data_IF_873890784004
#
_entry.id   IF_873890784004
#
_cell.length_a   1.000
_cell.length_b   1.000
_cell.length_c   1.000
_cell.angle_alpha   90.00
_cell.angle_beta   90.00
_cell.angle_gamma   90.00
#
_symmetry.space_group_name_H-M   'P 1'
#
loop_
_entity.id
_entity.type
_entity.pdbx_description
1 polymer ?
#
# COMPACT_ATOMS: atom_id res chain seq x y z
N UNK A 1 -10.18 -31.58 -39.25
CA UNK A 1 -9.09 -30.92 -38.68
C UNK A 1 -9.01 -29.68 -38.12
N UNK A 2 -9.92 -28.95 -39.16
CA UNK A 2 -9.56 -27.29 -39.03
C UNK A 2 -10.52 -27.00 -37.66
N UNK A 3 -11.44 -27.28 -37.34
CA UNK A 3 -12.58 -26.84 -36.78
C UNK A 3 -11.82 -26.91 -34.86
N UNK A 4 -10.99 -28.36 -35.07
CA UNK A 4 -10.21 -29.10 -33.61
C UNK A 4 -9.33 -27.93 -33.42
N UNK A 5 -8.31 -27.61 -34.23
CA UNK A 5 -7.32 -26.25 -34.47
C UNK A 5 -7.57 -24.78 -33.49
N UNK A 6 -8.71 -24.41 -34.34
CA UNK A 6 -10.01 -23.27 -33.75
C UNK A 6 -10.29 -23.53 -32.29
N UNK A 7 -10.83 -24.77 -31.85
CA UNK A 7 -10.89 -25.00 -30.44
C UNK A 7 -9.95 -24.77 -29.73
N UNK A 8 -8.83 -25.55 -29.93
CA UNK A 8 -7.29 -25.14 -29.25
C UNK A 8 -7.15 -23.65 -28.97
N UNK A 9 -6.96 -23.10 -29.99
CA UNK A 9 -6.65 -21.80 -29.76
C UNK A 9 -7.72 -20.98 -29.28
N UNK A 10 -9.09 -20.63 -29.53
CA UNK A 10 -9.78 -20.22 -29.03
C UNK A 10 -9.67 -20.76 -27.35
N UNK A 11 -9.63 -21.73 -26.45
CA UNK A 11 -9.17 -22.54 -24.88
C UNK A 11 -8.30 -21.36 -24.79
N UNK A 12 -6.88 -21.71 -25.58
CA UNK A 12 -5.64 -20.84 -24.75
C UNK A 12 -6.13 -19.17 -24.77
N UNK A 13 -6.65 -18.82 -25.43
CA UNK A 13 -7.11 -17.77 -25.28
C UNK A 13 -7.50 -17.15 -24.22
N UNK A 14 -9.16 -18.01 -23.99
CA UNK A 14 -10.02 -18.12 -23.02
C UNK A 14 -9.14 -18.36 -21.38
N UNK A 15 -7.95 -18.98 -21.27
CA UNK A 15 -6.57 -19.55 -20.39
C UNK A 15 -5.86 -18.36 -20.04
N UNK A 16 -5.54 -17.88 -21.15
CA UNK A 16 -4.61 -16.30 -21.37
C UNK A 16 -6.04 -14.96 -20.36
N UNK A 17 -6.95 -14.96 -20.73
CA UNK A 17 -7.43 -13.68 -20.10
C UNK A 17 -8.26 -14.17 -19.02
N UNK A 18 -8.39 -15.21 -18.36
CA UNK A 18 -8.60 -15.95 -17.06
C UNK A 18 -7.57 -15.73 -15.94
N UNK A 19 -6.45 -16.19 -16.75
CA UNK A 19 -5.06 -16.09 -16.27
C UNK A 19 -4.75 -14.70 -15.51
N UNK A 20 -4.87 -13.48 -16.51
CA UNK A 20 -4.47 -12.00 -16.59
C UNK A 20 -6.03 -11.40 -15.61
N UNK A 21 -6.98 -12.09 -15.82
CA UNK A 21 -8.45 -11.35 -14.49
C UNK A 21 -7.56 -12.30 -13.12
N UNK A 22 -7.68 -13.20 -13.26
CA UNK A 22 -7.36 -13.79 -11.78
C UNK A 22 -6.09 -13.56 -11.01
N UNK A 23 -4.71 -12.72 -11.69
CA UNK A 23 -4.21 -12.42 -11.29
C UNK A 23 -4.38 -10.75 -10.46
N UNK A 24 -5.50 -10.11 -11.09
CA UNK A 24 -5.86 -8.71 -11.01
C UNK A 24 -6.67 -8.65 -9.83
N UNK A 25 -7.58 -9.65 -10.18
CA UNK A 25 -8.16 -9.92 -8.65
C UNK A 25 -7.64 -10.34 -7.02
N UNK A 26 -6.91 -11.33 -8.07
CA UNK A 26 -5.52 -11.10 -6.81
C UNK A 26 -5.39 -10.21 -6.27
N UNK A 27 -4.11 -9.71 -6.85
CA UNK A 27 -3.30 -8.04 -6.28
C UNK A 27 -4.65 -7.42 -5.81
N UNK A 28 -5.89 -7.19 -6.30
CA UNK A 28 -6.81 -5.78 -5.39
C UNK A 28 -7.44 -6.73 -4.46
N UNK A 29 -7.43 -7.90 -4.06
CA UNK A 29 -7.60 -8.64 -2.98
C UNK A 29 -6.56 -8.51 -1.79
N UNK A 30 -5.40 -7.91 -2.00
CA UNK A 30 -4.25 -8.08 -1.48
C UNK A 30 -3.90 -7.02 -1.13
N UNK A 31 -4.42 -6.07 -2.19
CA UNK A 31 -3.44 -4.92 -1.84
C UNK A 31 -4.65 -3.10 -1.40
N UNK A 32 -6.04 -3.81 -1.23
CA UNK A 32 -7.00 -3.32 -0.97
C UNK A 32 -7.52 -3.72 0.65
N UNK A 33 -6.72 -4.86 1.42
CA UNK A 33 -6.61 -4.91 2.72
C UNK A 33 -6.36 -3.68 3.33
N UNK A 34 -7.59 -2.95 4.50
CA UNK A 34 -7.25 -2.28 5.51
C UNK A 34 -6.46 -2.61 6.21
N UNK A 35 -5.58 -1.60 6.77
CA UNK A 35 -4.95 -1.80 8.07
C UNK A 35 -4.08 -0.56 8.31
N UNK A 36 -2.89 -0.78 9.25
CA UNK A 36 -2.36 0.79 9.57
C UNK A 36 -0.74 0.38 9.55
N UNK A 37 0.12 1.05 8.96
CA UNK A 37 1.81 0.74 9.01
C UNK A 37 1.85 1.27 10.40
N UNK A 38 3.15 0.55 11.02
CA UNK A 38 3.81 0.76 12.26
C UNK A 38 5.07 0.21 12.13
N UNK A 39 6.30 1.28 11.38
CA UNK A 39 7.52 1.23 10.60
C UNK A 39 7.03 0.55 9.23
N UNK A 40 7.50 -0.80 9.17
CA UNK A 40 8.17 -2.04 7.76
C UNK A 40 6.87 -2.77 8.39
N UNK A 41 6.49 -2.78 9.41
CA UNK A 41 5.15 -3.97 9.62
C UNK A 41 3.65 -3.14 9.04
N UNK A 42 2.85 -3.74 8.65
CA UNK A 42 1.41 -3.69 7.58
C UNK A 42 1.06 -4.63 8.97
N UNK A 43 0.01 -3.75 9.84
CA UNK A 43 -1.10 -4.20 10.82
C UNK A 43 -2.25 -4.40 9.99
N UNK A 44 -3.11 -5.61 9.87
CA UNK A 44 -3.89 -5.60 9.11
C UNK A 44 -4.86 -5.73 10.37
N UNK A 45 -6.22 -4.83 9.70
CA UNK A 45 -7.28 -4.93 11.01
C UNK A 45 -8.05 -6.40 10.55
N UNK A 46 -8.16 -6.82 11.42
CA UNK A 46 -9.13 -8.16 11.76
C UNK A 46 -10.64 -8.33 11.85
N UNK A 47 -11.61 -8.71 11.87
CA UNK A 47 -13.17 -8.90 12.32
C UNK A 47 -13.64 -8.75 12.96
N UNK A 48 -13.27 -8.37 14.34
CA UNK A 48 -12.95 -8.01 15.86
C UNK A 48 -12.53 -6.54 15.67
N UNK A 49 -11.98 -5.81 14.86
CA UNK A 49 -11.57 -4.31 15.10
C UNK A 49 -10.37 -3.99 15.44
N UNK A 50 -9.60 -4.99 15.68
CA UNK A 50 -8.41 -4.83 16.26
C UNK A 50 -7.06 -5.04 15.10
N UNK A 51 -5.71 -4.76 15.39
CA UNK A 51 -4.65 -4.74 14.16
C UNK A 51 -4.12 -5.99 14.69
N UNK A 52 -3.34 -6.71 14.17
CA UNK A 52 -2.33 -7.55 14.25
C UNK A 52 -1.38 -7.60 12.56
N UNK A 53 -0.34 -7.86 13.03
CA UNK A 53 0.82 -7.96 12.17
C UNK A 53 2.61 -8.17 12.36
N UNK A 54 3.14 -8.67 11.73
CA UNK A 54 4.79 -8.99 11.68
C UNK A 54 5.42 -8.15 11.20
N UNK A 55 6.87 -7.75 11.77
CA UNK A 55 7.97 -7.62 10.81
C UNK A 55 9.35 -8.66 11.26
N UNK A 56 10.81 -8.39 10.81
CA UNK A 56 11.90 -8.93 11.70
C UNK A 56 12.04 -8.71 13.06
N UNK A 57 11.52 -8.16 13.71
CA UNK A 57 11.38 -7.58 14.74
C UNK A 57 10.22 -7.93 15.61
N UNK A 58 9.42 -8.81 15.30
CA UNK A 58 8.58 -9.10 16.17
C UNK A 58 6.88 -9.29 15.96
N UNK A 59 5.77 -9.81 16.90
CA UNK A 59 4.58 -9.99 16.39
C UNK A 59 4.02 -8.71 17.01
N UNK A 60 3.04 -8.06 16.24
CA UNK A 60 2.22 -6.81 17.08
C UNK A 60 0.64 -7.13 16.96
N UNK A 61 0.16 -6.47 18.22
CA UNK A 61 -1.56 -6.80 17.61
C UNK A 61 -1.55 -5.21 18.25
N UNK A 62 -2.57 -4.66 18.19
CA UNK A 62 -3.73 -3.17 18.50
C UNK A 62 -5.13 -3.46 18.91
N UNK A 63 -5.04 -3.12 19.89
CA UNK A 63 -6.26 -3.23 20.10
C UNK A 63 -6.93 -1.69 20.77
N UNK A 64 -7.98 -1.37 19.90
CA UNK A 64 -8.64 0.30 20.48
C UNK A 64 -10.24 -0.05 21.00
N UNK A 65 -10.51 0.72 22.23
CA UNK A 65 -12.05 0.78 22.48
C UNK A 65 -12.27 2.30 22.91
N UNK A 66 -12.79 3.11 22.09
CA UNK A 66 -12.78 4.10 21.96
C UNK A 66 -14.43 4.29 23.43
N UNK A 67 -13.93 5.48 24.13
CA UNK A 67 -14.97 6.07 24.51
C UNK A 67 -15.34 7.87 24.09
N UNK A 68 -16.51 8.14 24.84
CA UNK A 68 -17.14 9.55 24.50
C UNK A 68 -15.73 10.54 24.71
N UNK A 69 -15.18 10.43 25.77
CA UNK A 69 -13.65 11.41 26.00
C UNK A 69 -12.04 11.14 26.39
N UNK A 70 -12.06 9.37 26.48
CA UNK A 70 -11.16 8.57 26.77
C UNK A 70 -11.05 7.53 25.65
N UNK A 71 -10.56 6.86 24.93
CA UNK A 71 -9.74 6.20 24.02
C UNK A 71 -8.57 5.55 24.78
N UNK A 72 -8.67 3.89 24.77
CA UNK A 72 -7.67 2.64 25.48
C UNK A 72 -7.37 1.77 24.45
N UNK A 73 -6.20 1.78 24.14
CA UNK A 73 -5.45 1.08 23.36
C UNK A 73 -4.34 0.34 23.46
N UNK A 74 -4.62 -0.96 23.81
CA UNK A 74 -3.71 -1.79 23.97
C UNK A 74 -2.65 -2.93 23.02
N UNK A 75 -1.47 -2.54 23.14
CA UNK A 75 -0.63 -2.93 22.33
C UNK A 75 0.44 -4.07 22.77
N UNK A 76 0.71 -5.04 22.27
CA UNK A 76 1.09 -6.30 22.63
C UNK A 76 2.16 -5.99 20.92
N UNK A 77 3.83 -6.70 22.15
CA UNK A 77 4.40 -7.09 21.32
C UNK A 77 4.98 -8.16 21.54
N UNK A 78 5.42 -9.04 20.89
CA UNK A 78 6.23 -10.66 21.55
C UNK A 78 5.38 -11.32 22.71
N UNK A 79 4.31 -10.88 22.76
CA UNK A 79 3.05 -11.41 24.05
C UNK A 79 3.66 -10.43 25.78
N UNK A 80 4.26 -9.29 25.65
CA UNK A 80 4.19 -8.93 26.08
C UNK A 80 3.24 -7.11 25.67
N UNK A 81 3.02 -6.74 26.98
CA UNK A 81 1.45 -5.91 26.63
C UNK A 81 1.82 -4.31 27.29
N UNK A 82 1.09 -3.10 26.56
CA UNK A 82 1.13 -1.97 27.32
C UNK A 82 0.15 -1.63 26.91
N UNK A 83 -0.45 -0.90 27.58
CA UNK A 83 -1.38 -0.18 27.88
C UNK A 83 -1.62 1.33 27.90
N UNK A 84 -1.88 1.97 26.69
CA UNK A 84 -2.27 3.28 26.62
C UNK A 84 -3.88 3.90 26.62
N UNK A 85 -3.82 4.62 27.82
CA UNK A 85 -5.28 5.96 27.62
C UNK A 85 -4.89 7.34 27.31
N UNK A 86 -5.58 7.58 26.22
CA UNK A 86 -5.83 8.96 25.65
C UNK A 86 -6.94 9.28 25.89
N UNK A 87 -6.67 10.72 26.27
CA UNK A 87 -7.71 11.33 27.45
C UNK A 87 -7.92 12.83 25.93
N UNK A 88 -9.17 13.16 25.70
CA UNK A 88 -9.30 14.53 24.92
C UNK A 88 -10.26 14.95 25.21
N UNK A 89 -9.82 16.38 25.43
CA UNK A 89 -10.83 17.60 25.84
C UNK A 89 -11.46 18.18 24.57
N UNK A 90 -12.89 19.04 24.76
CA UNK A 90 -13.17 19.58 23.73
C UNK A 90 -12.60 21.10 23.11
N UNK A 91 -11.37 20.99 23.69
CA UNK A 91 -10.69 22.00 23.18
C UNK A 91 -9.09 21.89 22.32
N UNK A 92 -9.22 20.28 22.17
CA UNK A 92 -7.91 20.18 21.00
C UNK A 92 -6.98 19.45 22.24
N UNK A 93 -6.85 19.39 23.47
CA UNK A 93 -6.12 19.18 24.63
C UNK A 93 -6.27 17.54 24.57
N UNK A 94 -4.92 17.04 24.41
CA UNK A 94 -4.75 15.49 24.39
C UNK A 94 -3.78 15.18 25.60
N UNK A 95 -4.30 14.44 26.21
CA UNK A 95 -2.87 13.53 27.44
C UNK A 95 -3.28 12.17 26.83
N UNK A 96 -1.97 11.65 27.11
CA UNK A 96 -1.30 10.29 26.76
C UNK A 96 -0.51 9.69 27.86
N UNK A 97 -1.08 8.49 28.20
CA UNK A 97 -0.62 7.97 29.54
C UNK A 97 -0.08 6.68 29.17
N UNK A 98 0.89 5.99 29.84
CA UNK A 98 1.52 4.70 29.31
C UNK A 98 1.36 3.92 30.53
N UNK A 99 1.02 2.98 30.80
CA UNK A 99 0.96 2.15 32.05
C UNK A 99 0.53 2.85 33.36
N UNK A 100 -0.42 4.53 33.42
CA UNK A 100 -0.77 5.39 34.08
C UNK A 100 0.30 6.11 34.41
N UNK A 101 1.44 6.09 33.63
CA UNK A 101 2.17 7.48 33.19
C UNK A 101 2.26 8.21 32.41
N UNK A 102 1.65 9.30 32.16
CA UNK A 102 1.61 10.38 31.60
C UNK A 102 2.52 10.70 30.72
N UNK A 103 2.76 10.56 29.59
CA UNK A 103 3.81 10.39 28.48
C UNK A 103 4.04 11.68 27.77
N UNK A 104 2.78 11.98 27.25
CA UNK A 104 2.21 13.10 26.52
C UNK A 104 1.49 14.29 27.31
N UNK A 105 1.35 15.55 27.11
CA UNK A 105 0.40 16.71 27.21
C UNK A 105 0.49 17.23 25.82
N UNK A 106 -0.71 18.12 25.69
CA UNK A 106 -0.56 19.19 24.22
C UNK A 106 -1.93 19.52 23.56
N UNK A 107 -1.35 19.50 22.70
CA UNK A 107 -2.32 20.05 21.23
C UNK A 107 -2.70 18.98 19.98
N UNK A 108 -3.89 19.10 19.39
CA UNK A 108 -4.02 18.20 18.59
C UNK A 108 -4.34 18.94 16.96
N UNK A 109 -3.41 19.14 16.39
CA UNK A 109 -3.76 19.80 15.16
C UNK A 109 -3.36 19.34 13.97
N UNK A 110 -4.78 19.69 13.03
CA UNK A 110 -5.18 18.67 11.58
C UNK A 110 -6.60 18.52 11.62
N UNK A 111 -6.48 17.44 10.56
CA UNK A 111 -7.91 16.26 10.24
C UNK A 111 -7.19 15.03 10.80
N UNK A 112 -9.04 14.52 11.17
CA UNK A 112 -8.88 13.31 11.80
C UNK A 112 -7.90 12.09 10.95
N UNK A 113 -7.33 11.60 11.39
CA UNK A 113 -6.21 10.44 10.85
C UNK A 113 -4.69 11.13 10.61
N UNK A 114 -4.72 12.57 10.68
CA UNK A 114 -3.45 13.49 10.12
C UNK A 114 -3.23 14.50 10.95
N UNK A 115 -3.48 14.05 12.21
CA UNK A 115 -3.10 15.22 13.27
C UNK A 115 -1.52 15.26 13.52
N UNK A 116 -1.27 16.53 13.48
CA UNK A 116 -0.04 16.07 14.56
C UNK A 116 0.22 16.72 15.84
N UNK A 117 0.69 16.57 16.67
CA UNK A 117 0.40 16.50 18.34
C UNK A 117 1.73 17.35 18.58
N UNK A 118 1.53 18.51 19.21
CA UNK A 118 2.35 19.36 19.68
C UNK A 118 2.25 19.39 21.07
N UNK A 119 3.36 19.51 21.77
CA UNK A 119 3.11 19.66 23.15
C UNK A 119 3.06 20.82 23.98
N UNK A 120 2.64 20.74 24.86
CA UNK A 120 3.07 22.19 25.92
C UNK A 120 3.99 23.01 25.99
N UNK A 121 5.38 22.48 25.66
CA UNK A 121 6.66 23.29 25.90
C UNK A 121 7.06 23.92 24.11
N UNK A 122 6.00 23.46 23.03
CA UNK A 122 6.59 23.60 21.86
C UNK A 122 6.86 22.73 20.66
N UNK A 123 7.57 22.03 20.80
CA UNK A 123 8.10 20.80 20.56
C UNK A 123 6.91 19.65 19.74
N UNK A 124 7.57 18.51 19.07
CA UNK A 124 7.08 18.02 18.16
C UNK A 124 6.54 16.80 19.29
N UNK A 125 5.28 15.98 19.45
CA UNK A 125 5.52 15.12 20.52
C UNK A 125 6.77 13.79 20.30
N UNK A 126 6.57 13.30 19.29
CA UNK A 126 7.59 12.62 18.92
C UNK A 126 8.98 13.58 18.27
N UNK A 127 9.66 13.07 18.73
CA UNK A 127 10.76 13.82 18.44
C UNK A 127 11.76 12.80 17.36
N UNK A 128 12.02 13.86 16.64
CA UNK A 128 13.19 13.12 14.89
C UNK A 128 13.69 11.68 16.16
N UNK A 129 13.21 10.83 15.32
CA UNK A 129 13.93 9.05 15.74
C UNK A 129 14.77 9.45 14.85
N UNK A 130 16.17 9.16 15.43
CA UNK A 130 17.51 9.05 14.27
C UNK A 130 17.81 7.56 14.58
N UNK A 131 17.54 6.69 13.68
CA UNK A 131 18.37 5.56 13.40
C UNK A 131 19.82 5.02 12.72
N UNK A 132 20.48 4.71 13.62
CA UNK A 132 21.85 4.52 13.85
C UNK A 132 22.21 3.36 13.27
N UNK A 133 22.94 3.18 12.20
CA UNK A 133 23.63 2.07 11.24
C UNK A 133 22.53 1.19 10.91
N UNK A 134 20.97 1.45 10.94
CA UNK A 134 20.03 0.74 10.36
C UNK A 134 19.38 -0.18 11.40
N UNK A 135 19.85 -0.08 13.22
CA UNK A 135 19.42 -0.84 13.81
C UNK A 135 18.22 0.29 14.37
N UNK A 136 17.27 -0.28 15.06
CA UNK A 136 16.30 0.68 15.65
C UNK A 136 16.67 -0.08 17.55
N UNK A 137 16.49 0.90 18.25
CA UNK A 137 16.56 0.59 19.84
C UNK A 137 15.55 -0.07 20.01
N UNK A 138 15.25 -0.32 21.48
CA UNK A 138 14.26 -0.92 21.89
C UNK A 138 13.21 -0.65 21.83
N UNK A 139 13.03 0.83 22.29
CA UNK A 139 12.42 2.22 22.54
C UNK A 139 11.41 2.50 21.60
N UNK A 140 12.40 2.62 20.07
CA UNK A 140 12.10 2.93 18.87
C UNK A 140 10.92 1.63 18.36
N UNK A 141 10.92 0.61 18.83
CA UNK A 141 10.00 -0.18 18.43
C UNK A 141 8.39 0.02 19.14
N UNK A 142 8.78 0.80 20.04
CA UNK A 142 6.77 0.90 20.85
C UNK A 142 6.45 2.03 19.58
N UNK A 143 4.96 1.93 19.76
CA UNK A 143 4.56 3.46 18.86
C UNK A 143 4.12 4.61 19.41
N UNK A 144 4.37 5.52 18.61
CA UNK A 144 4.65 6.68 19.22
C UNK A 144 3.65 7.65 19.13
N UNK A 145 3.16 8.53 20.32
CA UNK A 145 2.19 9.18 20.74
C UNK A 145 1.42 9.70 19.54
N UNK A 146 1.79 10.16 18.63
CA UNK A 146 1.27 10.78 17.40
C UNK A 146 0.52 9.90 16.25
N UNK A 147 1.31 8.54 15.94
CA UNK A 147 0.77 7.35 15.70
C UNK A 147 -0.28 6.96 16.59
N UNK A 148 -0.07 6.58 17.70
CA UNK A 148 -1.14 5.89 18.36
C UNK A 148 -2.45 6.89 18.15
N UNK A 149 -1.77 8.30 18.36
CA UNK A 149 -3.98 9.35 18.19
C UNK A 149 -4.26 9.02 17.03
N UNK A 150 -3.30 9.18 16.16
CA UNK A 150 -4.15 9.10 14.48
C UNK A 150 -4.76 7.91 14.36
N UNK A 151 -4.32 6.73 15.35
CA UNK A 151 -5.06 5.30 14.52
C UNK A 151 -6.29 5.29 15.66
N UNK A 152 -6.02 5.35 17.20
CA UNK A 152 -7.19 5.30 17.76
C UNK A 152 -7.83 6.54 18.32
N UNK A 153 -7.93 7.32 17.70
CA UNK A 153 -8.63 8.52 17.48
C UNK A 153 -9.20 9.36 16.40
N UNK A 154 -8.13 9.86 15.92
CA UNK A 154 -9.03 9.95 14.31
C UNK A 154 -9.01 8.70 12.85
N UNK A 155 -8.58 7.52 13.67
CA UNK A 155 -9.35 6.57 12.94
C UNK A 155 -8.56 6.05 11.71
N UNK A 156 -7.52 6.78 11.34
CA UNK A 156 -6.51 6.46 10.13
C UNK A 156 -6.53 4.92 9.91
N UNK A 157 -6.46 4.72 8.72
CA UNK A 157 -6.59 3.58 7.97
C UNK A 157 -6.15 3.44 6.68
N UNK A 158 -5.28 2.83 6.22
CA UNK A 158 -4.29 2.84 5.02
C UNK A 158 -4.38 1.38 4.26
N UNK A 159 -4.29 1.20 3.23
CA UNK A 159 -4.53 -0.23 2.44
C UNK A 159 -3.05 -1.08 2.22
N UNK A 160 -2.90 -2.07 2.07
CA UNK A 160 -1.45 -2.75 2.05
C UNK A 160 -0.88 -2.49 1.37
N UNK A 161 -1.38 -2.11 -0.26
CA UNK A 161 -0.48 -1.70 -1.37
C UNK A 161 -0.95 -0.18 -1.73
N UNK A 162 -0.29 0.41 -2.65
CA UNK A 162 -0.46 1.05 -3.22
C UNK A 162 -1.36 1.14 -4.45
N UNK A 163 -2.59 1.54 -4.29
CA UNK A 163 -3.58 1.83 -5.41
C UNK A 163 -3.19 2.75 -6.59
N UNK A 164 -2.31 3.68 -6.58
CA UNK A 164 -2.06 3.84 -7.43
C UNK A 164 -1.33 3.53 -8.91
N UNK A 165 -0.85 2.63 -8.27
CA UNK A 165 -0.08 1.83 -9.23
C UNK A 165 -0.83 0.85 -10.49
N UNK A 166 -2.33 0.75 -10.19
CA UNK A 166 -3.25 0.73 -11.28
C UNK A 166 -3.01 1.70 -11.92
N UNK A 167 -3.11 2.89 -12.35
CA UNK A 167 -2.33 3.50 -12.85
C UNK A 167 -1.44 3.53 -14.51
N UNK A 168 -0.37 3.32 -14.22
CA UNK A 168 0.34 2.82 -15.04
C UNK A 168 0.40 0.88 -15.35
N UNK A 169 0.22 0.08 -14.29
CA UNK A 169 -0.40 -1.30 -14.82
C UNK A 169 -1.57 -1.01 -16.05
N UNK A 170 -2.68 -0.44 -15.64
CA UNK A 170 -3.59 0.01 -16.73
C UNK A 170 -3.10 0.37 -17.93
N UNK A 171 -1.81 1.47 -17.84
CA UNK A 171 -1.83 1.86 -19.24
C UNK A 171 -0.77 0.94 -20.00
N UNK A 172 -0.20 0.26 -19.74
CA UNK A 172 0.90 -0.75 -19.81
C UNK A 172 0.00 -1.73 -20.81
N UNK A 173 -0.97 -2.05 -19.82
CA UNK A 173 -2.01 -3.28 -20.32
C UNK A 173 -3.06 -2.73 -21.42
N UNK A 174 -3.05 -1.18 -21.26
CA UNK A 174 -3.74 -1.11 -22.51
C UNK A 174 -2.80 -0.73 -24.08
N UNK A 175 -1.41 -0.70 -23.88
CA UNK A 175 -0.71 -0.46 -24.95
C UNK A 175 -0.72 -1.64 -25.37
N UNK A 176 0.13 -2.83 -24.33
CA UNK A 176 -0.29 -4.28 -24.38
C UNK A 176 -0.68 -4.30 -25.39
N UNK A 177 -2.60 -4.57 -25.35
CA UNK A 177 -3.36 -4.90 -26.03
C UNK A 177 -3.40 -4.59 -27.34
N UNK A 178 -3.55 -2.79 -27.32
CA UNK A 178 -3.55 -1.81 -28.41
C UNK A 178 -2.67 -2.73 -29.65
N UNK A 179 -1.10 -2.98 -29.07
CA UNK A 179 -0.38 -3.59 -30.14
C UNK A 179 -0.19 -4.90 -30.43
N UNK A 180 -1.11 -5.80 -29.61
CA UNK A 180 -1.58 -7.42 -30.25
C UNK A 180 -2.21 -6.97 -30.90
N UNK A 181 -3.36 -6.16 -31.11
CA UNK A 181 -4.44 -5.87 -31.56
C UNK A 181 -4.64 -5.57 -33.12
N UNK A 182 -3.68 -4.76 -32.69
CA UNK A 182 -3.22 -3.31 -34.07
C UNK A 182 -1.84 -3.55 -34.05
N UNK A 183 -1.09 -4.60 -34.81
CA UNK A 183 0.31 -4.58 -34.93
C UNK A 183 0.98 -3.29 -35.44
N UNK A 184 0.27 -2.71 -36.62
CA UNK A 184 0.65 -1.57 -37.13
C UNK A 184 0.57 -0.61 -36.40
N UNK A 185 -0.50 0.03 -35.59
CA UNK A 185 -0.67 1.12 -35.05
C UNK A 185 0.39 2.28 -34.72
N UNK A 186 0.88 1.61 -34.15
CA UNK A 186 2.56 2.25 -33.76
C UNK A 186 3.41 2.85 -34.59
N UNK A 187 3.82 1.91 -35.82
CA UNK A 187 3.95 1.97 -36.66
C UNK A 187 3.87 3.21 -37.56
N UNK A 188 2.39 3.14 -38.13
CA UNK A 188 1.47 4.22 -38.58
C UNK A 188 1.58 5.35 -38.09
N UNK A 189 1.32 5.64 -36.62
CA UNK A 189 1.27 6.89 -35.85
C UNK A 189 2.46 7.45 -36.20
N UNK A 190 3.66 6.56 -36.00
CA UNK A 190 5.27 7.18 -36.01
C UNK A 190 5.59 7.51 -37.60
N UNK A 191 4.91 6.65 -38.23
CA UNK A 191 5.79 7.14 -39.97
C UNK A 191 4.33 7.36 -40.99
N UNK A 192 3.33 7.24 -39.98
CA UNK A 192 2.54 7.72 -41.36
C UNK A 192 2.00 9.04 -41.69
N UNK A 193 2.64 10.10 -41.29
CA UNK A 193 3.00 11.48 -41.77
C UNK A 193 4.16 11.68 -42.80
N UNK A 194 4.57 10.92 -42.45
CA UNK A 194 6.14 10.99 -42.89
C UNK A 194 6.68 10.08 -44.37
N UNK A 195 5.59 9.18 -44.41
CA UNK A 195 6.36 7.70 -45.72
C UNK A 195 4.88 7.46 -45.90
N UNK A 196 4.54 7.71 -46.81
CA UNK A 196 3.48 6.94 -47.88
C UNK A 196 4.18 5.38 -48.09
N UNK A 197 3.74 4.44 -47.76
CA UNK A 197 3.13 2.82 -47.85
C UNK A 197 4.57 2.06 -47.42
N UNK A 198 5.52 2.44 -46.75
CA UNK A 198 6.12 2.05 -46.19
C UNK A 198 6.21 1.08 -45.18
N UNK A 199 7.11 -0.54 -45.67
CA UNK A 199 6.52 -2.11 -44.70
C UNK A 199 7.34 -1.57 -43.20
N UNK A 200 7.10 -2.51 -42.21
CA UNK A 200 8.09 -1.66 -41.24
C UNK A 200 9.11 -2.94 -41.31
N UNK A 201 10.30 -2.02 -40.66
CA UNK A 201 11.68 -3.17 -40.86
C UNK A 201 11.39 -4.61 -40.25
N UNK A 202 12.69 -5.80 -40.57
CA UNK A 202 12.15 -6.89 -39.72
C UNK A 202 13.12 -6.47 -38.41
N UNK A 203 13.68 -5.20 -37.70
CA UNK A 203 14.61 -5.04 -36.41
C UNK A 203 12.93 -4.28 -36.01
N UNK A 204 12.17 -3.44 -36.39
CA UNK A 204 10.95 -2.94 -35.87
C UNK A 204 10.19 -4.18 -35.05
N UNK A 205 9.70 -5.65 -36.09
CA UNK A 205 8.98 -5.93 -35.85
C UNK A 205 9.35 -7.05 -34.48
N UNK A 206 11.44 -7.49 -34.66
CA UNK A 206 11.69 -8.04 -33.27
C UNK A 206 11.59 -6.85 -32.61
N UNK A 207 12.23 -6.05 -32.12
CA UNK A 207 11.40 -4.97 -31.24
C UNK A 207 10.49 -5.09 -30.68
N UNK A 208 9.22 -4.61 -31.35
CA UNK A 208 8.39 -5.09 -30.68
C UNK A 208 7.80 -6.12 -30.40
N UNK A 209 8.29 -7.46 -30.57
CA UNK A 209 7.72 -8.79 -29.86
C UNK A 209 8.68 -8.90 -28.58
N UNK A 210 9.85 -8.10 -28.41
CA UNK A 210 10.63 -7.77 -27.14
C UNK A 210 9.77 -6.87 -26.38
N UNK A 211 9.51 -5.98 -26.87
CA UNK A 211 8.58 -5.05 -25.82
C UNK A 211 7.09 -5.65 -25.17
N UNK A 212 6.78 -6.35 -26.04
CA UNK A 212 5.12 -7.00 -25.57
C UNK A 212 5.55 -8.02 -24.45
N UNK A 213 7.41 -8.62 -24.58
CA UNK A 213 7.31 -9.67 -23.48
C UNK A 213 7.57 -8.93 -22.34
N UNK A 214 8.46 -7.88 -22.75
CA UNK A 214 8.73 -6.92 -21.64
C UNK A 214 7.53 -6.63 -20.61
N UNK A 215 6.46 -6.10 -21.54
CA UNK A 215 5.32 -5.24 -20.71
C UNK A 215 4.34 -6.13 -19.84
N UNK A 216 4.76 -7.55 -20.51
CA UNK A 216 4.02 -8.97 -19.71
C UNK A 216 4.71 -9.49 -18.16
N UNK A 217 5.75 -8.94 -18.31
CA UNK A 217 6.70 -9.03 -17.16
C UNK A 217 6.53 -7.83 -16.62
N UNK A 218 7.02 -6.64 -17.05
CA UNK A 218 6.10 -5.57 -16.04
C UNK A 218 5.29 -5.10 -15.41
N UNK A 219 3.94 -5.50 -16.30
CA UNK A 219 2.80 -5.18 -15.28
C UNK A 219 2.57 -6.42 -13.78
N UNK A 220 3.14 -7.49 -13.52
CA UNK A 220 3.42 -8.22 -12.81
C UNK A 220 4.27 -7.43 -11.61
N UNK A 221 5.42 -6.97 -12.22
CA UNK A 221 6.96 -6.35 -11.36
C UNK A 221 5.90 -5.06 -10.89
N UNK A 222 5.60 -4.02 -11.41
CA UNK A 222 4.92 -3.28 -10.56
C UNK A 222 3.45 -3.45 -9.49
N UNK A 223 2.75 -4.79 -9.98
CA UNK A 223 2.32 -4.74 -8.83
C UNK A 223 2.76 -5.52 -7.28
N UNK A 224 4.43 -6.12 -7.82
CA UNK A 224 4.75 -6.42 -6.42
C UNK A 224 5.41 -5.30 -6.04
N UNK A 225 5.85 -3.97 -6.26
CA UNK A 225 6.73 -3.07 -6.14
C UNK A 225 5.73 -2.35 -5.36
N UNK A 226 4.19 -2.04 -5.52
CA UNK A 226 3.30 -1.58 -4.91
C UNK A 226 3.23 -1.88 -3.84
N UNK A 227 3.54 -2.75 -3.55
CA UNK A 227 3.56 -3.21 -1.96
C UNK A 227 4.94 -2.62 -1.43
N UNK A 228 5.95 -2.75 -1.74
CA UNK A 228 7.33 -2.19 -1.17
C UNK A 228 7.59 -0.31 -0.96
N UNK A 229 6.94 0.35 -1.51
CA UNK A 229 6.68 1.50 -1.38
C UNK A 229 5.91 2.27 -0.16
N UNK A 230 6.64 2.21 1.42
CA UNK A 230 6.44 2.82 2.60
C UNK A 230 7.64 3.65 2.97
#
# INVERSE_FOLDING_TARGET
MQKIKAHKQAFRRALRILYWVGLMILYLCAASRPGVWLRDAFLYRQTDGSFAGRDEYGIYALTVTAAEHETQAVFAMNGETIQYRIVTSPQENVQIYQDDRKIFAGQAIGEPGDTVLWAENGQLADGINVVVNGEYQQQDLLPTCQWLYNIAVGGRMETRGNLWFLLPMGLLALVLFLDIKFPLLFWNLSHGLAVQGGEPSEWYCTMQKVSRDLMKVGIPLLALISFWQH
#
